data_IF_039701994412
#
_entry.id   IF_039701994412
#
_cell.length_a   1.000
_cell.length_b   1.000
_cell.length_c   1.000
_cell.angle_alpha   90.00
_cell.angle_beta   90.00
_cell.angle_gamma   90.00
#
_symmetry.space_group_name_H-M   'P 1'
#
loop_
_entity.id
_entity.type
_entity.pdbx_description
1 polymer ?
#
# COMPACT_ATOMS: atom_id res chain seq x y z
N UNK A 1 14.65 7.08 -20.78
CA UNK A 1 13.41 7.24 -20.03
C UNK A 1 13.50 9.35 -20.37
N UNK A 2 12.63 9.66 -20.80
CA UNK A 2 12.91 11.40 -21.21
C UNK A 2 12.38 11.87 -20.24
N UNK A 3 13.10 13.29 -20.08
CA UNK A 3 12.94 14.57 -18.64
C UNK A 3 11.50 14.97 -18.43
N UNK A 4 10.08 14.54 -19.04
CA UNK A 4 8.79 14.54 -19.16
C UNK A 4 8.37 13.55 -18.25
N UNK A 5 8.88 12.58 -17.65
CA UNK A 5 8.51 11.42 -16.72
C UNK A 5 8.90 12.26 -15.26
N UNK A 6 9.90 13.02 -15.06
CA UNK A 6 10.27 13.78 -13.97
C UNK A 6 9.52 15.07 -13.60
N UNK A 7 9.40 15.93 -15.05
CA UNK A 7 8.04 17.37 -14.84
C UNK A 7 7.29 16.96 -14.63
N UNK A 8 6.51 15.69 -14.65
CA UNK A 8 4.99 15.44 -14.47
C UNK A 8 4.92 15.01 -13.26
N UNK A 9 5.96 14.97 -12.09
CA UNK A 9 5.64 14.48 -10.81
C UNK A 9 4.67 15.36 -10.30
N UNK A 10 5.08 16.93 -9.66
CA UNK A 10 4.18 17.69 -9.34
C UNK A 10 2.99 17.83 -9.45
N UNK A 11 2.96 18.01 -10.88
CA UNK A 11 1.07 17.60 -11.40
C UNK A 11 0.47 16.57 -11.02
N UNK A 12 0.99 15.36 -10.93
CA UNK A 12 0.70 14.44 -10.88
C UNK A 12 0.00 14.39 -9.06
N UNK A 13 1.14 14.58 -8.23
CA UNK A 13 0.91 14.87 -7.20
C UNK A 13 -0.60 15.91 -6.79
N UNK A 14 -0.06 16.63 -7.69
CA UNK A 14 -1.52 17.94 -7.23
C UNK A 14 -2.89 17.50 -7.70
N UNK A 15 -2.93 16.75 -8.69
CA UNK A 15 -3.51 15.71 -9.42
C UNK A 15 -4.66 14.83 -8.21
N UNK A 16 -3.91 14.57 -7.54
CA UNK A 16 -4.20 12.94 -6.64
C UNK A 16 -5.40 13.81 -5.38
N UNK A 17 -5.77 15.38 -5.67
CA UNK A 17 -6.65 15.79 -4.66
C UNK A 17 -7.82 16.87 -5.48
N UNK A 18 -7.83 16.37 -7.25
CA UNK A 18 -8.94 16.92 -7.34
C UNK A 18 -9.93 16.30 -7.05
N UNK A 19 -11.06 17.25 -7.92
CA UNK A 19 -12.31 17.17 -7.58
C UNK A 19 -12.82 16.01 -8.01
N UNK A 20 -12.90 15.87 -9.35
CA UNK A 20 -13.17 14.58 -10.27
C UNK A 20 -12.84 13.35 -10.07
N UNK A 21 -13.48 12.47 -9.57
CA UNK A 21 -12.75 11.32 -9.38
C UNK A 21 -12.02 10.52 -9.94
N UNK A 22 -12.09 10.46 -11.71
CA UNK A 22 -11.49 10.14 -12.94
C UNK A 22 -9.82 10.86 -12.80
N UNK A 23 -10.01 12.52 -12.40
CA UNK A 23 -8.77 12.69 -12.51
C UNK A 23 -7.80 12.65 -11.47
N UNK A 24 -8.82 12.15 -10.17
CA UNK A 24 -7.67 11.65 -8.74
C UNK A 24 -7.45 10.49 -8.94
N UNK A 25 -7.63 9.35 -9.51
CA UNK A 25 -7.65 8.06 -9.71
C UNK A 25 -6.67 7.85 -11.22
N UNK A 26 -6.41 8.46 -12.04
CA UNK A 26 -5.38 8.64 -13.28
C UNK A 26 -4.27 9.12 -12.34
N UNK A 27 -4.33 9.91 -11.31
CA UNK A 27 -3.05 10.83 -10.96
C UNK A 27 -2.43 9.37 -9.86
N UNK A 28 -3.49 8.99 -9.06
CA UNK A 28 -3.21 7.60 -8.17
C UNK A 28 -2.77 6.43 -8.94
N UNK A 29 -2.52 5.93 -10.35
CA UNK A 29 -2.44 4.91 -11.02
C UNK A 29 -1.07 5.35 -11.40
N UNK A 30 -0.95 6.86 -12.11
CA UNK A 30 0.28 7.04 -13.01
C UNK A 30 1.51 7.02 -11.98
N UNK A 31 1.00 7.81 -10.59
CA UNK A 31 2.10 8.25 -9.39
C UNK A 31 2.72 6.59 -8.85
N UNK A 32 2.05 5.58 -8.92
CA UNK A 32 2.19 4.40 -8.47
C UNK A 32 2.94 3.57 -9.83
N UNK A 33 2.79 3.72 -10.76
CA UNK A 33 3.52 3.14 -11.81
C UNK A 33 4.92 3.79 -12.64
N UNK A 34 5.01 5.59 -12.20
CA UNK A 34 6.12 5.90 -12.52
C UNK A 34 7.59 5.55 -12.19
N UNK A 35 8.56 4.98 -11.95
CA UNK A 35 10.14 4.96 -12.02
C UNK A 35 10.61 6.18 -12.13
N UNK A 36 12.03 6.46 -11.38
CA UNK A 36 11.44 6.01 -10.01
C UNK A 36 11.09 6.81 -8.52
N UNK A 37 10.57 6.20 -8.17
CA UNK A 37 9.90 6.50 -7.11
C UNK A 37 10.13 7.48 -6.12
N UNK A 38 9.57 8.51 -6.02
CA UNK A 38 9.99 9.72 -4.94
C UNK A 38 9.40 9.94 -3.62
N UNK A 39 10.37 10.20 -2.99
CA UNK A 39 9.41 11.08 -1.53
C UNK A 39 8.17 11.30 -1.64
N UNK A 40 8.14 12.53 -2.64
CA UNK A 40 6.69 13.27 -3.03
C UNK A 40 5.63 12.17 -3.27
N UNK A 41 6.02 11.56 -4.38
CA UNK A 41 5.02 10.28 -4.79
C UNK A 41 4.61 9.23 -3.36
N UNK A 42 5.21 9.17 -2.56
CA UNK A 42 5.24 7.94 -1.92
C UNK A 42 4.11 8.63 -0.98
N UNK A 43 4.58 10.09 -0.17
CA UNK A 43 3.42 10.44 0.80
C UNK A 43 2.22 10.86 -0.18
N UNK A 44 2.47 11.37 -1.43
CA UNK A 44 0.68 11.79 -1.94
C UNK A 44 -0.08 10.12 -2.08
N UNK A 45 0.69 9.19 -2.81
CA UNK A 45 -0.40 7.60 -2.16
C UNK A 45 -0.12 7.69 -0.74
N UNK A 46 0.11 7.74 -0.19
CA UNK A 46 -0.25 6.96 1.47
C UNK A 46 -1.03 8.25 1.87
N UNK A 47 -1.21 9.83 1.51
CA UNK A 47 -2.62 10.46 1.73
C UNK A 47 -3.46 9.54 0.49
N UNK A 48 -3.49 9.57 -0.45
CA UNK A 48 -4.65 8.63 -1.13
C UNK A 48 -5.20 7.63 -0.72
N UNK A 49 -4.62 6.78 0.48
CA UNK A 49 -4.91 6.01 1.10
C UNK A 49 -6.20 6.44 2.19
N UNK A 50 -6.78 8.09 2.46
CA UNK A 50 -7.89 8.39 3.50
C UNK A 50 -8.45 8.80 1.53
N UNK A 51 -8.83 8.41 0.72
CA UNK A 51 -9.85 8.99 -0.35
C UNK A 51 -11.08 8.89 -0.29
N UNK A 52 -12.35 9.41 -0.18
CA UNK A 52 -13.29 9.33 -0.34
C UNK A 52 -13.70 7.55 -1.03
N UNK A 53 -13.35 7.61 -2.07
CA UNK A 53 -13.48 6.23 -3.17
C UNK A 53 -12.55 5.51 -2.84
N UNK A 54 -13.03 3.90 -2.78
CA UNK A 54 -12.27 2.78 -2.81
C UNK A 54 -11.51 2.34 -3.78
N UNK A 55 -11.74 2.56 -5.24
CA UNK A 55 -10.84 2.33 -6.06
C UNK A 55 -9.33 2.99 -6.27
N UNK A 56 -9.80 4.37 -5.46
CA UNK A 56 -8.30 5.54 -5.81
C UNK A 56 -7.74 4.89 -4.47
N UNK A 57 -8.33 4.69 -3.06
CA UNK A 57 -7.30 4.12 -2.28
C UNK A 57 -7.02 2.26 -2.35
N UNK A 58 -7.17 2.03 -3.13
CA UNK A 58 -6.90 0.48 -3.22
C UNK A 58 -5.38 0.95 -4.68
N UNK A 59 -5.83 1.47 -5.52
CA UNK A 59 -4.49 2.40 -6.45
C UNK A 59 -3.14 2.84 -5.89
N UNK A 60 -3.84 3.08 -4.35
CA UNK A 60 -2.66 3.87 -3.27
C UNK A 60 -1.69 2.74 -2.85
N UNK A 61 -2.85 1.89 -2.35
CA UNK A 61 -1.69 0.84 -1.75
C UNK A 61 -1.01 -0.15 -2.66
N UNK A 62 -1.55 -0.52 -4.10
CA UNK A 62 -0.77 -1.34 -5.08
C UNK A 62 0.56 0.06 -5.54
N UNK A 63 0.52 0.84 -5.67
CA UNK A 63 1.71 1.75 -6.17
C UNK A 63 2.61 2.08 -4.86
N UNK A 64 2.14 1.84 -3.64
CA UNK A 64 3.28 1.67 -2.57
C UNK A 64 4.02 0.62 -2.32
N UNK A 65 3.29 -0.93 -2.81
CA UNK A 65 3.80 -2.32 -2.81
C UNK A 65 4.52 -1.97 -4.01
N UNK A 66 4.71 -1.61 -4.48
CA UNK A 66 5.25 -1.37 -6.30
C UNK A 66 6.53 -0.39 -6.06
N UNK A 67 6.37 -0.08 -4.72
CA UNK A 67 7.66 1.10 -4.27
C UNK A 67 8.68 0.32 -3.45
N UNK A 68 7.94 -0.94 -3.07
CA UNK A 68 8.53 -2.15 -1.86
C UNK A 68 9.26 -1.45 -0.69
N UNK A 69 10.49 -1.37 -0.32
CA UNK A 69 11.36 -1.40 0.41
C UNK A 69 11.35 0.22 0.69
N UNK A 70 11.18 0.94 -0.34
CA UNK A 70 11.07 2.60 -0.47
C UNK A 70 10.29 3.16 0.27
N UNK A 71 9.25 2.14 0.43
CA UNK A 71 8.06 3.29 1.32
C UNK A 71 7.67 2.59 2.71
N UNK A 72 9.00 2.30 3.68
CA UNK A 72 9.32 1.98 4.90
C UNK A 72 8.85 3.35 5.56
N UNK A 73 8.79 4.71 5.09
CA UNK A 73 8.33 5.94 5.60
C UNK A 73 7.05 6.05 5.81
N UNK A 74 6.08 4.84 4.62
CA UNK A 74 4.72 5.35 4.87
C UNK A 74 3.84 4.01 5.80
N UNK A 75 4.62 2.93 6.28
CA UNK A 75 4.14 1.99 7.04
C UNK A 75 2.93 2.22 7.84
N UNK A 76 2.81 3.08 8.53
CA UNK A 76 2.16 4.03 9.48
C UNK A 76 0.83 4.26 8.95
N UNK A 77 0.52 4.67 7.30
CA UNK A 77 -0.42 4.95 6.70
C UNK A 77 -1.13 3.42 6.31
N UNK A 78 -0.44 2.77 6.09
CA UNK A 78 -0.80 1.62 4.99
C UNK A 78 -0.93 0.64 6.59
N UNK A 79 -0.50 0.82 7.74
CA UNK A 79 -1.15 0.18 9.06
C UNK A 79 -2.42 0.49 9.39
N UNK A 80 -3.00 1.63 8.82
CA UNK A 80 -4.13 2.49 9.08
C UNK A 80 -5.00 1.71 7.97
N UNK A 81 -4.93 1.77 7.14
CA UNK A 81 -5.21 0.98 5.97
C UNK A 81 -5.69 -0.60 5.83
N UNK A 82 -5.26 -1.39 6.72
CA UNK A 82 -5.68 -2.62 6.94
C UNK A 82 -7.08 -2.75 7.76
N UNK A 83 -7.75 -1.54 8.23
CA UNK A 83 -8.74 -1.57 8.85
C UNK A 83 -9.87 -0.83 7.55
N UNK A 84 -9.53 -1.02 6.30
CA UNK A 84 -10.44 -0.15 5.36
C UNK A 84 -11.77 -0.85 5.40
N UNK A 85 -12.94 -0.37 5.20
CA UNK A 85 -14.26 -0.87 5.08
C UNK A 85 -14.28 -1.49 3.61
N UNK A 86 -13.56 -1.48 2.67
CA UNK A 86 -13.18 -2.20 0.93
C UNK A 86 -12.21 -3.31 1.93
N UNK A 87 -12.41 -4.49 1.57
CA UNK A 87 -11.85 -5.83 1.85
C UNK A 87 -10.31 -5.99 0.62
N UNK A 88 -10.79 -5.18 -0.27
CA UNK A 88 -9.58 -4.98 -1.56
C UNK A 88 -8.62 -4.36 -1.35
N UNK A 89 -9.14 -2.92 -0.34
CA UNK A 89 -8.16 -2.05 0.06
C UNK A 89 -7.05 -2.71 1.31
N UNK A 90 -7.68 -3.35 2.01
CA UNK A 90 -6.87 -4.15 3.01
C UNK A 90 -6.12 -4.98 2.67
N UNK A 91 -6.58 -6.33 1.51
CA UNK A 91 -5.74 -6.73 0.88
C UNK A 91 -4.99 -6.37 0.74
N UNK A 92 -4.93 -4.80 -0.16
CA UNK A 92 -3.71 -4.37 -0.50
C UNK A 92 -3.51 -3.45 0.07
N UNK A 93 -3.37 -3.35 1.04
CA UNK A 93 -2.42 -2.41 2.27
C UNK A 93 -1.33 -3.67 2.97
N UNK A 94 -2.38 -4.91 3.20
CA UNK A 94 -1.37 -5.99 3.92
C UNK A 94 -0.45 -6.77 2.80
N UNK A 95 -0.85 -6.47 1.12
CA UNK A 95 0.37 -6.74 0.27
C UNK A 95 1.23 -5.92 0.22
N UNK A 96 1.17 -4.56 0.44
CA UNK A 96 2.40 -3.22 0.39
C UNK A 96 2.79 -3.46 1.57
N UNK A 97 2.60 -3.76 2.70
CA UNK A 97 3.56 -4.06 3.93
C UNK A 97 3.96 -5.03 4.15
N UNK A 98 3.71 -6.56 3.40
CA UNK A 98 4.21 -7.63 2.40
C UNK A 98 5.49 -7.52 2.20
N UNK A 99 5.70 -6.17 1.02
CA UNK A 99 6.52 -6.14 -0.23
C UNK A 99 7.56 -4.79 0.77
N UNK A 100 7.50 -4.66 1.74
CA UNK A 100 8.08 -3.65 2.24
C UNK A 100 8.92 -4.33 3.27
N UNK A 101 8.28 -5.65 3.80
CA UNK A 101 8.97 -6.43 4.65
C UNK A 101 9.61 -6.14 6.15
N UNK A 102 10.63 -6.62 6.23
CA UNK A 102 10.93 -6.16 8.11
C UNK A 102 11.34 -5.30 8.74
N UNK A 103 11.13 -4.03 7.32
CA UNK A 103 11.20 -2.74 7.50
C UNK A 103 9.71 -2.56 8.21
N UNK A 104 8.21 -2.94 7.82
CA UNK A 104 7.31 -3.10 8.47
C UNK A 104 6.47 -4.01 9.31
N UNK A 105 7.88 -3.82 10.48
CA UNK A 105 7.51 -4.77 11.66
C UNK A 105 6.54 -4.22 12.62
N UNK A 106 6.68 -2.58 12.22
CA UNK A 106 5.64 -1.72 13.24
C UNK A 106 4.34 -2.47 12.91
N UNK A 107 4.11 -2.66 11.82
CA UNK A 107 2.48 -3.40 11.65
C UNK A 107 2.36 -4.62 12.04
N UNK A 108 2.72 -5.07 12.35
CA UNK A 108 2.64 -7.00 12.69
C UNK A 108 1.51 -7.37 13.61
N UNK A 109 1.21 -6.14 14.42
CA UNK A 109 0.06 -6.80 15.66
C UNK A 109 -1.28 -6.23 14.90
N UNK A 110 -1.31 -5.75 13.68
CA UNK A 110 -2.57 -5.41 13.31
C UNK A 110 -2.68 -6.24 12.14
N UNK A 111 -1.29 -7.30 11.15
CA UNK A 111 -1.57 -7.54 10.35
C UNK A 111 -2.05 -9.53 10.79
N UNK A 112 -1.58 -9.28 12.51
CA UNK A 112 -2.19 -10.82 12.58
C UNK A 112 -3.64 -10.86 12.99
N UNK A 113 -4.41 -8.98 13.65
CA UNK A 113 -5.76 -9.48 13.56
C UNK A 113 -6.65 -9.37 12.49
N UNK A 114 -6.05 -9.15 11.41
CA UNK A 114 -6.26 -9.41 10.31
C UNK A 114 -6.47 -11.19 9.60
N UNK A 115 -5.61 -11.61 9.92
CA UNK A 115 -6.06 -13.15 10.06
C UNK A 115 -7.64 -14.00 10.33
N UNK A 116 -8.18 -13.07 11.47
CA UNK A 116 -9.27 -13.32 11.68
C UNK A 116 -10.28 -12.20 10.77
N UNK A 117 -10.42 -11.58 9.42
CA UNK A 117 -10.87 -10.93 8.90
C UNK A 117 -11.82 -11.86 8.25
N UNK A 118 -13.06 -11.48 7.72
CA UNK A 118 -14.46 -12.16 7.28
C UNK A 118 -13.99 -12.62 5.88
N UNK A 119 -12.95 -11.86 4.98
CA UNK A 119 -12.41 -11.78 3.98
C UNK A 119 -11.26 -13.31 3.40
N UNK A 120 -11.53 -14.52 2.64
CA UNK A 120 -10.58 -15.27 2.61
C UNK A 120 -9.07 -14.23 2.13
N UNK A 121 -9.57 -13.41 1.02
CA UNK A 121 -8.53 -13.03 0.50
C UNK A 121 -7.56 -12.19 1.51
N UNK A 122 -8.29 -11.53 2.24
CA UNK A 122 -7.85 -10.62 3.01
C UNK A 122 -6.98 -11.59 3.96
N UNK A 123 -7.25 -12.94 4.55
CA UNK A 123 -6.59 -13.28 5.80
C UNK A 123 -5.19 -13.86 4.99
N UNK A 124 -5.51 -14.63 3.35
CA UNK A 124 -4.28 -15.05 2.49
C UNK A 124 -3.51 -14.16 2.65
N UNK A 125 -3.62 -12.54 2.65
CA UNK A 125 -2.50 -11.48 2.69
C UNK A 125 -2.22 -11.14 3.74
N UNK A 126 -2.80 -10.95 4.68
CA UNK A 126 -2.46 -10.77 6.04
C UNK A 126 -1.01 -11.84 6.33
N UNK A 127 -1.50 -13.45 5.86
CA UNK A 127 -0.10 -14.12 6.62
C UNK A 127 0.92 -13.97 5.23
N UNK A 128 0.72 -13.99 3.92
CA UNK A 128 1.50 -13.73 3.38
C UNK A 128 2.74 -12.50 3.51
N UNK A 129 2.22 -11.57 4.45
CA UNK A 129 2.92 -10.18 4.93
C UNK A 129 3.55 -10.85 5.64
N UNK A 130 2.57 -11.11 6.96
CA UNK A 130 3.53 -12.10 8.07
C UNK A 130 4.78 -13.15 8.52
N UNK A 131 5.14 -13.50 7.19
CA UNK A 131 5.92 -14.68 6.12
C UNK A 131 7.13 -13.64 6.15
N UNK A 132 6.82 -12.58 5.18
CA UNK A 132 7.57 -11.57 4.93
C UNK A 132 8.37 -10.48 5.51
N UNK A 133 7.51 -10.31 6.45
CA UNK A 133 8.30 -9.37 7.64
C UNK A 133 8.82 -10.05 8.65
N UNK A 134 8.53 -11.36 9.16
CA UNK A 134 8.96 -12.00 10.22
C UNK A 134 9.17 -13.39 9.65
N UNK A 135 10.21 -13.97 9.06
CA UNK A 135 10.10 -15.52 8.27
C UNK A 135 10.15 -16.68 9.51
N UNK A 136 10.63 -16.09 10.79
CA UNK A 136 10.68 -16.84 11.92
C UNK A 136 9.09 -16.69 13.10
N UNK A 137 8.74 -15.85 12.68
CA UNK A 137 7.57 -15.26 13.93
C UNK A 137 6.26 -16.29 13.48
N UNK A 138 6.26 -17.33 12.66
CA UNK A 138 4.62 -17.69 12.17
C UNK A 138 4.98 -19.06 13.35
N UNK A 139 4.43 -19.00 14.40
CA UNK A 139 3.76 -20.31 15.20
C UNK A 139 2.99 -21.05 14.09
N UNK A 140 3.24 -22.10 13.74
CA UNK A 140 2.66 -23.16 13.01
C UNK A 140 3.74 -22.96 11.81
N UNK A 141 4.37 -22.90 11.72
CA UNK A 141 5.53 -23.82 10.55
C UNK A 141 6.27 -24.68 10.78
N UNK A 142 5.43 -25.84 11.76
CA UNK A 142 6.11 -27.05 11.42
C UNK A 142 4.77 -27.96 10.31
N UNK A 143 6.34 -28.11 9.48
CA UNK A 143 6.18 -29.17 8.48
C UNK A 143 6.91 -29.99 8.65
N UNK A 144 5.81 -31.09 8.97
CA UNK A 144 6.41 -32.47 8.97
C UNK A 144 7.49 -32.98 7.41
#
# INVERSE_FOLDING_TARGET
MSVQAKDAAPALIEATRDRQLAVRHNAVEALGNVWPFSVGSMTALADALKDSDADVRLQAAQGLARASRLAAPVVPALAGALNDPDPRVRAGAAHALGQIGPAAKPAVSALIEMLKDEEASVRGKAQEALTKIEPEAVPGAEVK
#
